data_IF_336017577058
#
_entry.id   IF_336017577058
#
_cell.length_a   1.000
_cell.length_b   1.000
_cell.length_c   1.000
_cell.angle_alpha   90.00
_cell.angle_beta   90.00
_cell.angle_gamma   90.00
#
_symmetry.space_group_name_H-M   'P 1'
#
loop_
_entity.id
_entity.type
_entity.pdbx_description
1 polymer ?
#
# COMPACT_ATOMS: atom_id res chain seq x y z
N UNK A 1 -9.00 2.77 20.38
CA UNK A 1 -8.76 2.09 19.55
C UNK A 1 -7.24 1.63 19.38
N UNK A 2 -6.63 1.98 20.84
CA UNK A 2 -5.30 1.64 20.98
C UNK A 2 -4.66 0.19 21.35
N UNK A 3 -5.12 -0.81 21.69
CA UNK A 3 -5.14 -2.13 21.65
C UNK A 3 -4.41 -3.61 20.68
N UNK A 4 -5.05 -3.01 19.65
CA UNK A 4 -4.95 -3.75 18.39
C UNK A 4 -3.22 -3.56 18.06
N UNK A 5 -3.11 -2.45 17.23
CA UNK A 5 -1.64 -1.79 17.14
C UNK A 5 -0.63 -2.23 18.14
N UNK A 6 -0.77 -1.67 19.54
CA UNK A 6 -0.18 -1.84 20.50
C UNK A 6 0.37 -3.44 21.29
N UNK A 7 -0.62 -4.34 20.55
CA UNK A 7 -0.38 -6.17 21.03
C UNK A 7 0.50 -6.50 19.85
N UNK A 8 -0.01 -5.34 18.48
CA UNK A 8 1.15 -5.48 17.17
C UNK A 8 2.92 -5.24 17.77
N UNK A 9 3.22 -4.82 18.52
CA UNK A 9 4.01 -3.82 18.96
C UNK A 9 4.82 -4.44 20.24
N UNK A 10 4.05 -5.01 21.22
CA UNK A 10 4.21 -5.56 22.27
C UNK A 10 4.99 -7.00 22.76
N UNK A 11 4.92 -8.11 21.33
CA UNK A 11 4.94 -8.81 21.34
C UNK A 11 6.94 -8.82 21.52
N UNK A 12 7.79 -8.79 22.59
CA UNK A 12 8.86 -9.04 22.63
C UNK A 12 9.46 -10.71 23.12
N UNK A 13 9.73 -11.21 22.24
CA UNK A 13 10.18 -12.87 21.52
C UNK A 13 11.70 -12.81 22.91
N UNK A 14 11.82 -13.91 23.48
CA UNK A 14 12.90 -14.21 24.28
C UNK A 14 14.05 -13.97 23.72
N UNK A 15 15.29 -13.59 24.45
CA UNK A 15 16.48 -12.87 24.59
C UNK A 15 17.20 -13.35 23.47
N UNK A 16 16.86 -14.68 22.37
CA UNK A 16 17.79 -15.23 21.98
C UNK A 16 17.05 -15.44 20.36
N UNK A 17 16.59 -15.01 19.56
CA UNK A 17 16.18 -14.81 18.20
C UNK A 17 16.39 -13.32 17.46
N UNK A 18 17.31 -13.10 17.22
CA UNK A 18 17.57 -11.35 16.89
C UNK A 18 17.69 -11.89 15.54
N UNK A 19 17.36 -12.71 14.74
CA UNK A 19 17.44 -13.13 13.03
C UNK A 19 15.72 -13.20 12.66
N UNK A 20 14.72 -13.17 13.38
CA UNK A 20 13.05 -13.07 12.81
C UNK A 20 12.59 -12.11 12.70
N UNK A 21 13.27 -10.88 12.85
CA UNK A 21 12.77 -9.64 12.85
C UNK A 21 12.62 -8.79 11.48
N UNK A 22 13.69 -9.02 11.32
CA UNK A 22 14.37 -8.17 9.76
C UNK A 22 13.73 -9.29 8.55
N UNK A 23 13.16 -9.60 8.66
CA UNK A 23 12.40 -10.52 7.72
C UNK A 23 10.97 -10.12 7.36
N UNK A 24 10.27 -9.94 8.41
CA UNK A 24 9.07 -9.77 8.22
C UNK A 24 9.12 -8.25 8.26
N UNK A 25 9.80 -6.99 8.32
CA UNK A 25 9.95 -5.72 7.90
C UNK A 25 10.21 -5.38 6.31
N UNK A 26 10.35 -6.16 5.88
CA UNK A 26 10.83 -6.19 3.83
C UNK A 26 8.87 -6.99 3.45
N UNK A 27 8.30 -7.93 4.68
CA UNK A 27 7.27 -8.06 4.12
C UNK A 27 6.36 -7.26 4.15
N UNK A 28 6.14 -6.21 5.22
CA UNK A 28 5.71 -5.31 5.81
C UNK A 28 5.64 -4.02 4.80
N UNK A 29 6.73 -3.62 4.41
CA UNK A 29 7.03 -2.54 3.37
C UNK A 29 6.25 -2.45 1.83
N UNK A 30 6.32 -3.88 1.31
CA UNK A 30 5.39 -4.16 0.40
C UNK A 30 3.90 -4.11 0.68
N UNK A 31 3.46 -4.59 2.10
CA UNK A 31 2.27 -4.65 2.20
C UNK A 31 1.56 -3.30 2.49
N UNK A 32 2.50 -1.99 3.17
CA UNK A 32 2.01 -1.27 2.87
C UNK A 32 1.80 -0.08 1.83
N UNK A 33 2.83 -0.57 0.64
CA UNK A 33 2.48 0.23 -0.53
C UNK A 33 1.14 -0.82 -1.16
N UNK A 34 1.08 -1.67 -0.55
CA UNK A 34 -0.03 -2.82 -1.86
C UNK A 34 -1.41 -2.02 -0.89
N UNK A 35 -1.32 -2.29 0.43
CA UNK A 35 -2.44 -1.36 1.11
C UNK A 35 -2.56 -0.16 0.92
N UNK A 36 -1.88 1.10 0.43
CA UNK A 36 -2.12 2.21 -0.03
C UNK A 36 -2.35 2.07 -1.30
N UNK A 37 -1.99 1.28 -1.98
CA UNK A 37 -2.89 1.15 -3.28
C UNK A 37 -4.44 0.48 -3.75
N UNK A 38 -4.42 -0.15 -2.81
CA UNK A 38 -5.66 -1.00 -2.53
C UNK A 38 -6.36 -0.09 -1.86
N UNK A 39 -6.44 0.59 -0.88
CA UNK A 39 -7.20 1.56 -0.12
C UNK A 39 -7.47 2.59 -1.36
N UNK A 40 -7.12 3.43 -1.87
CA UNK A 40 -6.78 4.21 -2.78
C UNK A 40 -7.62 3.65 -3.54
N UNK A 41 -7.32 2.58 -5.00
CA UNK A 41 -8.32 1.54 -5.54
C UNK A 41 -9.30 1.99 -5.32
N UNK A 42 -9.88 1.28 -4.05
CA UNK A 42 -11.29 1.13 -3.88
C UNK A 42 -12.00 2.28 -3.07
N UNK A 43 -11.77 3.57 -2.82
CA UNK A 43 -12.09 4.86 -2.74
C UNK A 43 -12.57 5.38 -3.94
N UNK A 44 -11.21 4.98 -4.95
CA UNK A 44 -11.88 5.35 -6.76
C UNK A 44 -13.09 4.81 -6.93
N UNK A 45 -13.11 3.48 -6.75
CA UNK A 45 -13.88 1.98 -7.09
C UNK A 45 -15.41 2.75 -6.61
N UNK A 46 -15.39 3.76 -5.07
CA UNK A 46 -16.90 3.79 -4.96
C UNK A 46 -17.14 4.39 -5.12
N UNK A 47 -16.55 5.64 -5.54
CA UNK A 47 -16.36 6.98 -6.49
C UNK A 47 -17.13 6.92 -7.87
N UNK A 48 -16.56 5.80 -8.46
CA UNK A 48 -17.15 4.94 -9.74
C UNK A 48 -18.61 5.09 -9.52
N UNK A 49 -18.83 4.16 -8.71
CA UNK A 49 -20.29 3.02 -8.88
C UNK A 49 -21.08 4.31 -7.91
N UNK A 50 -20.78 5.36 -7.38
CA UNK A 50 -22.01 6.50 -7.33
C UNK A 50 -22.44 7.41 -7.92
N UNK A 51 -21.04 7.72 -8.88
CA UNK A 51 -21.48 8.38 -10.24
C UNK A 51 -22.36 7.04 -11.42
N UNK A 52 -22.47 6.65 -11.64
CA UNK A 52 -22.78 5.18 -12.53
C UNK A 52 -24.03 4.94 -11.83
N UNK A 53 -24.44 5.03 -10.66
CA UNK A 53 -25.57 4.53 -10.04
C UNK A 53 -26.41 6.35 -9.59
N UNK A 54 -26.06 7.58 -10.03
CA UNK A 54 -26.54 8.74 -10.16
C UNK A 54 -27.13 8.85 -11.94
N UNK A 55 -26.53 8.05 -12.90
CA UNK A 55 -26.77 7.61 -13.85
C UNK A 55 -27.42 6.50 -13.83
N UNK A 56 -28.44 6.12 -13.59
CA UNK A 56 -28.82 5.12 -13.40
C UNK A 56 -28.30 3.59 -13.95
N UNK A 57 -27.38 3.59 -13.95
CA UNK A 57 -26.00 2.42 -14.56
C UNK A 57 -25.96 1.26 -13.64
N UNK A 58 -26.87 0.16 -13.31
CA UNK A 58 -26.03 -0.32 -12.11
C UNK A 58 -25.43 -1.87 -12.73
N UNK A 59 -24.16 -1.79 -13.29
CA UNK A 59 -23.93 -2.77 -13.71
C UNK A 59 -23.22 -3.76 -12.52
N UNK A 60 -22.69 -2.68 -11.28
CA UNK A 60 -22.15 -3.28 -10.34
C UNK A 60 -22.14 -3.50 -9.17
N UNK A 61 -24.21 -3.33 -8.92
CA UNK A 61 -25.08 -3.52 -8.17
C UNK A 61 -26.50 -4.75 -8.87
N UNK A 62 -26.00 -6.15 -8.81
CA UNK A 62 -26.66 -6.73 -9.59
C UNK A 62 -28.75 -6.76 -8.75
N UNK A 63 -28.36 -6.64 -7.59
CA UNK A 63 -29.81 -6.68 -7.22
C UNK A 63 -30.60 -5.69 -7.24
N UNK A 64 -29.42 -4.26 -7.30
CA UNK A 64 -30.68 -3.13 -7.46
C UNK A 64 -31.10 -3.30 -9.50
N UNK A 65 -29.68 -3.51 -10.04
CA UNK A 65 -30.04 -4.30 -11.78
C UNK A 65 -31.07 -4.90 -11.41
N UNK A 66 -31.87 -5.78 -10.49
CA UNK A 66 -32.81 -6.14 -10.57
C UNK A 66 -34.51 -5.63 -10.43
N UNK A 67 -34.33 -4.39 -9.66
CA UNK A 67 -35.25 -3.72 -9.03
C UNK A 67 -35.33 -2.40 -9.62
N UNK A 68 -34.68 -2.12 -11.16
CA UNK A 68 -34.36 -0.64 -11.71
C UNK A 68 -35.51 0.12 -11.83
N UNK A 69 -36.54 -0.63 -11.82
CA UNK A 69 -38.11 -0.19 -12.34
C UNK A 69 -38.75 0.51 -11.52
N UNK A 70 -38.47 -0.51 -9.89
CA UNK A 70 -39.35 -0.04 -8.73
C UNK A 70 -38.07 0.99 -8.24
N UNK A 71 -36.97 1.11 -8.54
CA UNK A 71 -36.11 1.90 -7.58
C UNK A 71 -36.47 3.75 -8.00
N UNK A 72 -36.86 4.59 -7.02
CA UNK A 72 -37.67 5.97 -6.95
C UNK A 72 -36.00 6.54 -6.83
N UNK A 73 -35.84 8.12 -7.53
CA UNK A 73 -34.93 8.92 -7.90
C UNK A 73 -34.48 9.18 -6.41
N UNK A 74 -35.08 9.52 -5.59
CA UNK A 74 -35.20 9.56 -4.01
C UNK A 74 -34.06 8.23 -3.21
N UNK A 75 -34.60 7.55 -3.74
CA UNK A 75 -33.67 6.18 -3.07
C UNK A 75 -32.73 6.01 -3.78
N UNK A 76 -32.03 6.28 -4.78
CA UNK A 76 -31.15 6.77 -5.85
C UNK A 76 -30.22 7.18 -5.26
N UNK A 77 -30.62 8.83 -4.71
CA UNK A 77 -29.94 9.39 -3.85
C UNK A 77 -28.99 8.98 -2.71
N UNK A 78 -30.29 8.58 -1.79
CA UNK A 78 -29.78 7.87 -0.70
C UNK A 78 -28.43 6.69 -1.17
N UNK A 79 -28.72 5.95 -1.80
CA UNK A 79 -27.68 5.42 -1.44
C UNK A 79 -26.32 5.84 -2.31
N UNK A 80 -26.63 7.05 -2.71
CA UNK A 80 -25.11 7.81 -3.57
C UNK A 80 -24.44 8.07 -2.23
N UNK A 81 -25.13 8.64 -1.47
CA UNK A 81 -24.96 9.53 -0.37
C UNK A 81 -24.50 8.40 0.97
N UNK A 82 -25.04 7.02 0.74
CA UNK A 82 -24.06 5.90 1.62
C UNK A 82 -22.37 5.70 0.90
N UNK A 83 -22.64 5.35 0.30
CA UNK A 83 -21.72 4.82 -1.17
C UNK A 83 -20.48 6.47 -0.78
N UNK A 84 -20.81 7.45 -0.31
CA UNK A 84 -20.01 8.89 -0.39
C UNK A 84 -19.28 8.75 1.33
N UNK A 85 -20.52 8.59 2.30
CA UNK A 85 -20.01 8.15 3.49
C UNK A 85 -18.92 7.49 3.68
N UNK A 86 -19.38 6.15 3.05
CA UNK A 86 -18.41 4.67 2.94
C UNK A 86 -17.11 5.38 2.43
N UNK A 87 -16.57 6.12 1.47
CA UNK A 87 -15.46 6.34 1.03
C UNK A 87 -14.65 7.24 2.04
N UNK A 88 -15.68 8.42 2.63
CA UNK A 88 -15.18 9.29 3.36
C UNK A 88 -14.51 8.08 5.06
N UNK A 89 -15.41 7.61 5.29
CA UNK A 89 -15.39 6.48 6.53
C UNK A 89 -13.69 6.44 5.86
N UNK A 90 -14.02 5.40 5.09
CA UNK A 90 -12.44 4.69 4.75
C UNK A 90 -11.31 5.69 4.07
N UNK A 91 -11.50 6.90 3.76
CA UNK A 91 -10.61 8.37 4.19
C UNK A 91 -9.66 8.20 5.09
N UNK A 92 -11.17 8.20 6.56
CA UNK A 92 -10.66 8.81 7.98
C UNK A 92 -10.08 7.52 8.28
N UNK A 93 -10.10 6.30 8.18
CA UNK A 93 -9.96 4.74 8.88
C UNK A 93 -8.50 4.59 8.46
N UNK A 94 -8.30 5.00 7.32
CA UNK A 94 -7.04 4.55 6.44
C UNK A 94 -5.86 5.81 6.31
N UNK A 95 -6.18 7.01 6.66
CA UNK A 95 -5.60 8.06 6.55
C UNK A 95 -4.16 8.08 7.11
N UNK A 96 -3.57 7.14 7.73
CA UNK A 96 -2.24 7.07 7.77
C UNK A 96 -1.40 6.61 6.69
N UNK A 97 -2.30 5.60 6.05
CA UNK A 97 -1.86 4.68 5.13
C UNK A 97 -1.69 5.50 4.06
N UNK A 98 -2.48 6.37 3.65
CA UNK A 98 -2.97 7.40 2.64
C UNK A 98 -2.12 8.42 2.53
N UNK A 99 -1.56 9.05 3.55
CA UNK A 99 -0.51 9.85 3.60
C UNK A 99 0.97 9.50 3.76
N UNK A 100 0.76 7.77 3.93
CA UNK A 100 2.20 7.13 3.81
C UNK A 100 3.15 7.91 2.49
N UNK A 101 4.09 8.14 3.06
CA UNK A 101 5.43 8.97 1.47
C UNK A 101 6.23 7.77 1.57
N UNK A 102 5.87 7.26 0.09
CA UNK A 102 6.58 6.17 -0.67
C UNK A 102 7.83 7.55 -0.99
N UNK A 103 9.10 7.08 -1.06
CA UNK A 103 10.17 7.72 -1.65
C UNK A 103 10.55 7.42 -2.79
N UNK A 104 10.64 7.68 -4.30
CA UNK A 104 11.04 6.82 -5.32
C UNK A 104 12.10 6.19 -5.67
N UNK A 105 13.53 6.20 -4.76
CA UNK A 105 14.49 5.27 -4.49
C UNK A 105 13.52 3.51 -3.57
N UNK A 106 12.08 3.64 -3.39
CA UNK A 106 11.79 2.74 -2.84
C UNK A 106 11.11 1.84 -4.35
N UNK A 107 10.63 2.78 -5.09
CA UNK A 107 10.16 1.95 -6.48
C UNK A 107 11.17 1.96 -7.38
N UNK A 108 12.15 2.52 -7.49
CA UNK A 108 13.13 2.08 -8.39
C UNK A 108 14.60 2.74 -7.90
N UNK A 109 15.70 2.14 -7.68
CA UNK A 109 16.52 2.44 -6.87
C UNK A 109 17.67 2.73 -7.51
N UNK A 110 17.18 2.15 -8.87
CA UNK A 110 18.35 2.11 -10.22
C UNK A 110 18.31 3.01 -11.24
N UNK A 111 17.43 3.93 -11.13
CA UNK A 111 16.94 5.50 -11.36
C UNK A 111 16.96 6.70 -10.71
N UNK A 112 16.80 6.18 -9.34
CA UNK A 112 16.37 7.29 -8.56
C UNK A 112 17.84 8.18 -8.59
N UNK A 113 17.99 9.57 -8.35
CA UNK A 113 18.98 10.78 -8.45
C UNK A 113 19.39 10.32 -6.93
N UNK A 114 20.28 10.13 -6.57
CA UNK A 114 20.91 9.80 -5.38
C UNK A 114 21.17 10.94 -4.38
N UNK A 115 21.19 12.23 -5.47
CA UNK A 115 21.22 13.83 -4.39
C UNK A 115 19.81 13.86 -4.05
N UNK A 116 18.49 13.21 -4.17
CA UNK A 116 17.23 13.52 -4.41
C UNK A 116 16.94 12.75 -2.70
N UNK A 117 17.79 11.70 -2.90
CA UNK A 117 17.61 10.86 -1.78
C UNK A 117 17.98 11.25 0.05
N UNK A 118 17.13 10.88 1.28
CA UNK A 118 17.59 11.12 2.14
C UNK A 118 18.65 10.90 2.95
N UNK A 119 19.39 11.74 2.95
CA UNK A 119 21.32 11.24 3.49
C UNK A 119 21.50 10.00 3.95
N UNK A 120 20.56 9.67 4.97
CA UNK A 120 20.58 8.25 5.55
C UNK A 120 20.89 7.14 4.46
N UNK A 121 20.25 7.46 3.60
CA UNK A 121 20.39 6.37 2.52
C UNK A 121 20.97 6.50 1.30
N UNK A 122 21.96 7.77 1.19
CA UNK A 122 22.47 7.68 -0.05
C UNK A 122 23.56 6.57 -0.72
N UNK A 123 24.35 6.76 0.30
CA UNK A 123 25.59 5.83 0.39
C UNK A 123 25.25 4.14 -0.28
N UNK A 124 24.03 3.71 0.77
CA UNK A 124 23.54 2.83 0.22
C UNK A 124 22.69 2.43 -1.16
N UNK A 125 21.91 3.43 -1.21
CA UNK A 125 21.61 3.36 -2.58
C UNK A 125 22.48 3.64 -4.02
N UNK A 126 23.55 4.20 -3.70
CA UNK A 126 24.56 4.43 -4.53
C UNK A 126 25.12 2.71 -4.96
N UNK A 127 25.57 2.02 -3.59
CA UNK A 127 25.94 0.59 -3.47
C UNK A 127 25.18 -0.09 -4.46
N UNK A 128 24.03 -0.12 -3.99
CA UNK A 128 22.36 -0.56 -4.69
C UNK A 128 22.53 -0.01 -6.08
N UNK A 129 22.72 1.42 -6.59
CA UNK A 129 22.57 1.46 -8.08
C UNK A 129 23.37 0.48 -8.80
N UNK A 130 24.68 0.33 -8.53
CA UNK A 130 25.90 -0.57 -8.91
C UNK A 130 25.90 -2.02 -8.86
N UNK A 131 25.19 -2.23 -8.32
CA UNK A 131 24.89 -3.85 -7.88
C UNK A 131 24.01 -4.43 -8.91
N UNK A 132 24.59 -4.73 -10.07
CA UNK A 132 24.44 -5.91 -11.20
C UNK A 132 23.24 -7.35 -10.79
N UNK A 133 23.94 -7.59 -9.67
CA UNK A 133 22.94 -8.88 -9.82
C UNK A 133 21.52 -8.49 -9.05
N UNK A 134 21.40 -7.85 -8.38
CA UNK A 134 20.17 -6.94 -7.85
C UNK A 134 19.74 -6.27 -8.82
N UNK A 135 20.19 -5.54 -9.70
CA UNK A 135 19.45 -4.78 -10.70
C UNK A 135 18.80 -6.12 -11.54
N UNK A 136 19.29 -7.13 -12.33
CA UNK A 136 19.36 -7.99 -13.15
C UNK A 136 18.00 -8.68 -12.18
N UNK A 137 17.76 -8.80 -11.00
CA UNK A 137 17.10 -9.19 -10.35
C UNK A 137 15.42 -9.15 -10.61
N UNK A 138 15.78 -7.27 -10.44
CA UNK A 138 14.71 -6.33 -10.38
C UNK A 138 14.13 -6.63 -11.75
N UNK A 139 14.90 -6.34 -12.61
CA UNK A 139 14.32 -6.78 -14.35
C UNK A 139 13.69 -7.38 -14.62
N UNK A 140 14.27 -8.96 -14.29
CA UNK A 140 13.38 -10.38 -14.24
C UNK A 140 12.34 -10.70 -13.37
N UNK A 141 11.89 -10.48 -12.71
CA UNK A 141 10.82 -10.35 -11.05
C UNK A 141 10.85 -9.15 -11.20
N UNK A 142 10.45 -8.09 -11.15
CA UNK A 142 10.12 -6.83 -10.28
C UNK A 142 10.56 -6.42 -9.31
N UNK A 143 10.32 -5.15 -8.43
CA UNK A 143 10.43 -4.89 -7.17
C UNK A 143 10.14 -5.61 -5.93
N UNK A 144 9.06 -6.37 -6.09
CA UNK A 144 8.46 -6.95 -5.27
C UNK A 144 9.94 -8.47 -5.07
N UNK A 145 10.41 -8.85 -5.52
CA UNK A 145 11.55 -9.96 -6.06
C UNK A 145 12.92 -9.35 -4.97
N UNK A 146 13.13 -7.88 -5.60
CA UNK A 146 14.33 -7.29 -5.00
C UNK A 146 14.24 -7.08 -3.92
N UNK A 147 13.28 -6.74 -3.32
CA UNK A 147 12.91 -6.30 -1.58
C UNK A 147 12.51 -7.59 -1.01
N UNK A 148 12.17 -8.90 -1.61
CA UNK A 148 12.05 -9.81 -0.46
C UNK A 148 13.76 -10.82 -0.46
N UNK A 149 14.30 -10.20 -1.14
CA UNK A 149 15.59 -11.21 -1.08
C UNK A 149 16.28 -10.79 0.27
N UNK A 150 16.50 -11.77 0.66
CA UNK A 150 17.04 -12.30 2.16
C UNK A 150 18.44 -11.58 2.08
N UNK A 151 19.32 -11.16 1.27
CA UNK A 151 20.49 -10.34 0.97
C UNK A 151 19.94 -8.85 1.46
N UNK A 152 19.30 -8.95 0.99
CA UNK A 152 19.27 -7.03 0.96
C UNK A 152 19.47 -6.64 2.56
N UNK A 153 18.93 -6.79 3.77
CA UNK A 153 19.33 -6.21 4.89
C UNK A 153 20.15 -6.61 5.49
N UNK A 154 21.46 -7.55 4.85
CA UNK A 154 22.41 -7.63 5.25
C UNK A 154 23.67 -6.87 4.41
N UNK A 155 23.66 -6.63 3.43
CA UNK A 155 24.13 -5.79 2.20
C UNK A 155 23.72 -4.44 2.03
N UNK A 156 22.44 -3.74 3.20
CA UNK A 156 21.86 -2.24 2.69
C UNK A 156 20.78 -2.26 3.86
N UNK A 157 21.36 -2.42 4.92
CA UNK A 157 20.82 -2.29 6.11
C UNK A 157 19.90 -1.37 6.56
N UNK A 158 20.60 0.07 6.12
CA UNK A 158 19.41 1.04 6.19
C UNK A 158 18.40 0.59 5.23
N UNK A 159 18.39 0.24 4.00
CA UNK A 159 17.39 0.30 3.15
C UNK A 159 16.27 -1.22 3.44
N UNK A 160 16.93 -1.91 4.06
CA UNK A 160 16.47 -3.52 4.13
C UNK A 160 15.74 -3.24 4.82
N UNK A 161 15.73 -2.53 6.26
CA UNK A 161 14.71 -2.53 7.66
C UNK A 161 14.28 -1.17 7.64
N UNK A 162 13.56 -0.35 6.78
CA UNK A 162 12.69 0.37 6.73
C UNK A 162 11.14 -0.29 6.53
#
# INVERSE_FOLDING_TARGET
>A
MAEICRKALAFQPPPNLKNARDNRLQGAFRTLICCKNTVSLFIEKLHIFCRNLLKKEFHQFPNLFSIKEDITPEEIERFSDHIKQLALDIKVRFNDILNLKISNWMLNPFTVDVNEVDIVFQEEILELKYDEESKNSFNKHGIAKLWQNKKMPKLYPKCGKT
#
